data_IF_277094521879
#
_entry.id   IF_277094521879
#
_cell.length_a   1.000
_cell.length_b   1.000
_cell.length_c   1.000
_cell.angle_alpha   90.00
_cell.angle_beta   90.00
_cell.angle_gamma   90.00
#
_symmetry.space_group_name_H-M   'P 1'
#
loop_
_entity.id
_entity.type
_entity.pdbx_description
1 polymer ?
#
# COMPACT_ATOMS: atom_id res chain seq x y z
N UNK A 1 -7.59 -1.30 46.35
CA UNK A 1 -7.02 -2.02 44.72
C UNK A 1 -8.36 -1.83 44.06
N UNK A 2 -8.62 -0.67 43.13
CA UNK A 2 -9.54 -1.01 42.27
C UNK A 2 -9.42 -2.10 41.01
N UNK A 3 -9.63 -2.99 41.61
CA UNK A 3 -10.11 -4.28 40.91
C UNK A 3 -10.18 -3.63 39.37
N UNK A 4 -9.19 -4.18 38.74
CA UNK A 4 -8.84 -3.35 37.07
C UNK A 4 -9.31 -4.52 36.16
N UNK A 5 -10.60 -4.30 35.09
CA UNK A 5 -11.76 -4.76 34.77
C UNK A 5 -10.83 -5.73 33.73
N UNK A 6 -10.32 -6.36 33.56
CA UNK A 6 -9.87 -7.31 32.16
C UNK A 6 -11.11 -8.12 31.24
N UNK A 7 -10.85 -8.39 30.30
CA UNK A 7 -11.41 -8.89 29.68
C UNK A 7 -11.27 -9.95 28.40
N UNK A 8 -11.65 -11.01 27.92
CA UNK A 8 -11.01 -11.72 26.83
C UNK A 8 -11.45 -10.80 25.63
N UNK A 9 -10.71 -10.91 24.52
CA UNK A 9 -10.96 -10.03 23.23
C UNK A 9 -10.37 -10.76 21.95
N UNK A 10 -10.89 -11.03 20.69
CA UNK A 10 -10.35 -11.14 19.64
C UNK A 10 -10.37 -10.02 18.78
N UNK A 11 -9.11 -9.84 18.06
CA UNK A 11 -9.05 -9.02 17.47
C UNK A 11 -8.14 -9.12 16.05
N UNK A 12 -8.35 -8.70 15.05
CA UNK A 12 -7.69 -8.85 13.94
C UNK A 12 -7.12 -7.36 13.72
N UNK A 13 -5.53 -7.84 13.27
CA UNK A 13 -4.68 -6.60 13.40
C UNK A 13 -4.41 -5.74 12.32
N UNK A 14 -4.56 -4.48 11.74
CA UNK A 14 -4.90 -3.98 10.87
C UNK A 14 -3.72 -3.04 10.05
N UNK A 15 -2.72 -2.96 10.88
CA UNK A 15 -1.64 -2.42 10.63
C UNK A 15 -0.20 -2.87 11.58
N UNK A 16 0.74 -2.60 11.30
CA UNK A 16 2.15 -2.80 11.79
C UNK A 16 2.35 -1.63 13.16
N UNK A 17 2.85 -2.61 13.96
CA UNK A 17 2.94 -1.90 15.78
C UNK A 17 3.54 -0.51 15.66
N UNK A 18 2.98 0.66 16.04
CA UNK A 18 3.81 1.84 15.90
C UNK A 18 4.68 1.80 18.00
N UNK A 19 5.65 2.13 17.68
CA UNK A 19 6.65 1.85 18.91
C UNK A 19 6.85 3.28 19.64
N UNK A 20 6.26 3.16 20.67
CA UNK A 20 7.29 4.46 21.35
C UNK A 20 8.92 4.60 22.31
N UNK A 21 8.83 5.92 22.62
CA UNK A 21 10.32 5.91 23.27
C UNK A 21 10.65 4.58 23.87
N UNK A 22 9.63 4.09 24.82
CA UNK A 22 9.52 3.21 25.34
C UNK A 22 9.31 1.39 25.06
N UNK A 23 9.50 1.12 23.76
CA UNK A 23 9.28 0.25 22.67
C UNK A 23 7.78 -0.22 22.74
N UNK A 24 7.05 0.21 23.35
CA UNK A 24 5.83 -0.35 24.19
C UNK A 24 4.83 -0.07 22.41
N UNK A 25 3.69 -0.96 21.92
CA UNK A 25 3.38 -1.21 20.60
C UNK A 25 1.94 -0.08 20.99
N UNK A 26 1.59 0.23 19.90
CA UNK A 26 0.29 0.83 19.64
C UNK A 26 -0.17 0.28 18.33
N UNK A 27 -0.93 -0.62 18.38
CA UNK A 27 -1.39 -1.58 17.19
C UNK A 27 -3.22 -1.07 16.71
N UNK A 28 -3.45 -0.70 15.14
CA UNK A 28 -4.83 -0.72 15.60
C UNK A 28 -5.42 -2.09 14.96
N UNK A 29 -6.04 -2.10 15.65
CA UNK A 29 -7.34 -3.65 15.36
C UNK A 29 -8.81 -3.15 15.51
N UNK A 30 -9.32 -4.72 14.73
CA UNK A 30 -10.73 -4.79 14.57
C UNK A 30 -11.24 -5.58 15.50
N UNK A 31 -12.40 -5.36 16.54
CA UNK A 31 -12.67 -6.42 16.92
C UNK A 31 -13.95 -7.46 16.38
N UNK A 32 -13.96 -8.32 17.02
CA UNK A 32 -14.93 -9.28 16.41
C UNK A 32 -16.73 -8.85 15.73
N UNK A 33 -16.69 -7.75 16.54
CA UNK A 33 -17.87 -7.07 16.48
C UNK A 33 -17.46 -5.95 14.83
N UNK A 34 -16.85 -6.01 14.46
CA UNK A 34 -16.32 -4.77 13.77
C UNK A 34 -15.81 -3.38 14.00
N UNK A 35 -15.63 -3.09 15.09
CA UNK A 35 -15.35 -2.02 15.84
C UNK A 35 -13.46 -2.02 15.61
N UNK A 36 -13.14 -0.41 15.37
CA UNK A 36 -11.88 -0.56 15.03
C UNK A 36 -11.69 0.61 16.75
N UNK A 37 -10.41 0.06 16.86
CA UNK A 37 -9.73 0.76 18.15
C UNK A 37 -8.25 0.10 18.38
N UNK A 38 -7.28 1.32 18.98
CA UNK A 38 -5.75 1.35 19.06
C UNK A 38 -5.76 0.18 20.13
N UNK A 39 -4.78 -0.91 20.03
CA UNK A 39 -4.49 -1.82 21.16
C UNK A 39 -2.97 -1.89 21.32
N UNK A 40 -3.15 -1.64 22.84
CA UNK A 40 -1.66 -0.96 23.68
C UNK A 40 -0.59 -2.14 24.44
N UNK A 41 0.46 -2.49 23.58
CA UNK A 41 1.14 -3.38 23.93
C UNK A 41 2.33 -3.00 25.23
N UNK A 42 2.19 -3.45 26.11
CA UNK A 42 3.65 -2.74 27.29
C UNK A 42 4.17 -3.84 26.95
N UNK A 43 5.50 -3.35 26.85
CA UNK A 43 6.77 -3.98 26.55
C UNK A 43 7.57 -4.60 28.01
N UNK A 44 7.11 -3.63 29.15
CA UNK A 44 7.38 -4.46 30.10
C UNK A 44 6.40 -5.94 30.35
N UNK A 45 5.89 -6.16 29.94
CA UNK A 45 4.44 -7.16 30.15
C UNK A 45 4.83 -8.47 29.00
N UNK A 46 5.49 -8.07 27.97
CA UNK A 46 5.42 -9.29 27.04
C UNK A 46 6.37 -8.54 25.34
N UNK A 47 8.10 -8.10 26.31
CA UNK A 47 8.64 -7.65 25.37
C UNK A 47 8.23 -7.28 23.70
N UNK A 48 8.92 -8.04 22.63
CA UNK A 48 8.30 -7.07 21.30
C UNK A 48 7.62 -8.47 20.67
N UNK A 49 6.04 -8.46 20.76
CA UNK A 49 5.21 -9.62 20.08
C UNK A 49 5.80 -9.68 18.70
N UNK A 50 5.64 -10.15 18.27
CA UNK A 50 5.43 -10.05 16.34
C UNK A 50 3.99 -10.59 15.84
N UNK A 51 3.17 -9.01 15.89
CA UNK A 51 2.28 -8.61 15.01
C UNK A 51 2.48 -8.88 14.26
N UNK A 52 1.82 -9.81 12.99
CA UNK A 52 0.86 -10.08 11.55
C UNK A 52 -0.12 -9.14 11.16
N UNK A 53 0.17 -8.66 10.26
CA UNK A 53 -0.84 -7.56 9.87
C UNK A 53 -2.20 -8.38 9.08
N UNK A 54 -3.36 -8.04 9.09
CA UNK A 54 -4.20 -9.00 8.38
C UNK A 54 -4.88 -10.32 9.38
N UNK A 55 -3.57 -10.56 10.64
CA UNK A 55 -3.80 -11.95 11.44
C UNK A 55 -4.96 -11.74 12.35
N UNK A 56 -5.74 -12.87 13.28
CA UNK A 56 -6.34 -12.74 13.89
C UNK A 56 -5.45 -13.17 15.09
N UNK A 57 -5.90 -12.18 16.80
CA UNK A 57 -5.34 -12.71 17.97
C UNK A 57 -6.20 -12.84 18.99
N UNK A 58 -6.23 -14.18 19.45
CA UNK A 58 -6.94 -13.76 20.50
C UNK A 58 -6.22 -12.82 21.85
N UNK A 59 -6.84 -12.08 22.99
CA UNK A 59 -6.45 -11.54 23.66
C UNK A 59 -7.17 -11.42 24.91
N UNK A 60 -6.39 -12.59 25.95
CA UNK A 60 -6.93 -12.91 27.60
C UNK A 60 -6.50 -11.97 28.38
N UNK A 61 -7.87 -11.66 29.43
CA UNK A 61 -7.14 -10.72 30.44
C UNK A 61 -5.98 -9.41 29.47
N UNK A 62 -7.26 -8.96 28.95
CA UNK A 62 -6.58 -7.80 28.57
C UNK A 62 -7.29 -6.36 29.01
N UNK A 63 -6.75 -5.46 30.01
CA UNK A 63 -7.63 -4.32 30.14
C UNK A 63 -8.19 -3.64 29.50
N UNK A 64 -9.37 -3.01 29.70
CA UNK A 64 -10.55 -2.31 29.16
C UNK A 64 -10.24 -1.03 29.50
N UNK A 65 -10.20 -0.48 28.77
CA UNK A 65 -10.48 1.61 29.17
C UNK A 65 -11.88 2.11 28.59
N UNK A 66 -12.16 2.90 29.76
CA UNK A 66 -13.26 4.08 29.45
C UNK A 66 -13.24 4.55 27.68
N UNK A 67 -14.14 4.71 27.40
CA UNK A 67 -13.85 5.45 26.00
C UNK A 67 -13.49 7.14 25.98
N UNK A 68 -13.91 7.35 26.98
CA UNK A 68 -13.53 9.00 27.92
C UNK A 68 -12.27 9.15 28.06
N UNK A 69 -11.39 8.03 28.10
CA UNK A 69 -9.48 8.17 28.43
C UNK A 69 -9.23 8.31 27.06
N UNK A 70 -8.43 9.63 27.26
CA UNK A 70 -7.70 9.33 26.47
C UNK A 70 -6.36 8.51 26.05
N UNK A 71 -6.60 7.40 25.95
CA UNK A 71 -5.68 6.27 25.98
C UNK A 71 -6.89 4.91 24.85
N UNK A 72 -5.73 4.37 24.55
CA UNK A 72 -5.81 3.03 24.13
C UNK A 72 -7.13 2.33 24.42
N UNK A 73 -8.00 2.15 23.34
CA UNK A 73 -9.28 0.65 24.22
C UNK A 73 -8.73 -0.06 25.24
N UNK A 74 -7.91 -0.96 24.63
CA UNK A 74 -7.93 -2.12 25.43
C UNK A 74 -5.99 -2.28 25.19
N UNK A 75 -5.42 -2.27 26.78
CA UNK A 75 -4.29 -2.37 27.11
C UNK A 75 -3.87 -3.91 27.77
N UNK A 76 -3.04 -4.31 27.67
CA UNK A 76 -1.96 -5.88 27.63
C UNK A 76 -1.73 -5.58 29.67
N UNK A 77 -2.29 -6.17 30.17
CA UNK A 77 -1.87 -6.92 31.64
C UNK A 77 -0.73 -7.65 31.66
N UNK A 78 -0.09 -7.49 32.98
CA UNK A 78 1.45 -8.26 33.42
C UNK A 78 0.67 -10.11 33.18
N UNK A 79 -0.79 -10.17 33.51
CA UNK A 79 -0.89 -11.93 32.75
C UNK A 79 -2.05 -12.13 31.47
N UNK A 80 -1.49 -10.86 30.39
CA UNK A 80 -2.41 -10.68 29.76
C UNK A 80 -1.92 -12.67 28.79
N UNK A 81 -2.60 -13.38 28.40
CA UNK A 81 -2.85 -13.93 26.94
C UNK A 81 -2.60 -13.86 25.96
N UNK A 82 -1.38 -13.73 24.44
CA UNK A 82 -1.63 -13.32 23.89
C UNK A 82 -1.40 -14.30 22.85
N UNK A 83 -2.55 -15.10 22.03
CA UNK A 83 -2.28 -15.94 21.00
C UNK A 83 -3.04 -15.76 19.99
N UNK A 84 -2.05 -16.33 19.13
CA UNK A 84 -2.19 -16.09 17.36
C UNK A 84 -3.38 -16.88 17.09
N UNK A 85 -4.37 -16.67 17.18
CA UNK A 85 -5.66 -17.67 16.51
C UNK A 85 -6.26 -17.28 15.44
N UNK A 86 -6.08 -18.90 14.48
CA UNK A 86 -6.21 -19.01 12.97
C UNK A 86 -4.83 -18.74 12.54
N UNK A 87 -4.25 -19.79 12.06
CA UNK A 87 -3.48 -19.49 10.68
C UNK A 87 -3.73 -18.64 9.89
N UNK A 88 -3.20 -17.01 10.04
CA UNK A 88 -3.27 -16.59 8.72
C UNK A 88 -2.84 -17.95 7.62
N UNK A 89 -3.66 -17.92 6.51
CA UNK A 89 -2.97 -18.37 5.09
C UNK A 89 -1.84 -17.27 5.05
N UNK A 90 -0.75 -18.02 5.03
CA UNK A 90 0.90 -16.62 4.60
C UNK A 90 -0.02 -16.42 3.24
N UNK A 91 0.02 -15.07 2.74
CA UNK A 91 -0.27 -14.61 2.09
C UNK A 91 0.34 -15.35 0.70
N UNK A 92 -0.23 -16.03 0.00
CA UNK A 92 0.55 -16.79 -1.44
C UNK A 92 1.33 -15.37 -2.00
N UNK A 93 0.93 -14.28 -2.53
CA UNK A 93 1.93 -13.05 -2.66
C UNK A 93 1.47 -11.90 -1.65
N UNK A 94 2.67 -10.88 -1.16
CA UNK A 94 2.68 -9.62 -0.61
C UNK A 94 3.22 -8.43 -1.89
N UNK A 95 2.51 -7.35 -1.59
CA UNK A 95 2.90 -6.17 -2.21
C UNK A 95 3.19 -5.15 -1.87
N UNK A 96 3.67 -4.31 -1.72
CA UNK A 96 3.96 -3.06 -1.27
C UNK A 96 2.65 -1.73 -2.14
N UNK A 97 1.62 -1.13 -2.49
CA UNK A 97 1.65 -0.14 -3.07
C UNK A 97 1.88 1.05 -2.41
N UNK A 98 2.84 1.87 -3.76
CA UNK A 98 3.15 3.29 -3.40
C UNK A 98 2.87 3.92 -4.70
N UNK A 99 2.55 5.41 -4.77
CA UNK A 99 2.07 5.74 -5.63
C UNK A 99 2.68 7.29 -5.63
N UNK A 100 3.07 8.30 -6.39
CA UNK A 100 3.10 10.23 -6.49
C UNK A 100 3.99 10.12 -5.16
N UNK A 101 5.55 9.68 -5.67
CA UNK A 101 6.69 9.63 -4.58
C UNK A 101 7.19 12.08 -4.81
N UNK A 102 7.10 11.57 -5.84
CA UNK A 102 7.38 13.52 -6.33
C UNK A 102 8.89 13.91 -6.17
N UNK A 103 9.28 12.98 -6.52
CA UNK A 103 11.10 12.92 -5.83
C UNK A 103 11.96 13.93 -7.00
N UNK A 104 12.33 15.04 -5.95
CA UNK A 104 12.80 16.17 -6.31
C UNK A 104 11.97 17.32 -6.50
N UNK A 105 10.43 16.95 -6.09
CA UNK A 105 9.30 18.65 -6.24
C UNK A 105 9.85 19.41 -4.95
N UNK A 106 10.37 20.52 -5.60
CA UNK A 106 10.25 21.94 -4.16
C UNK A 106 9.64 22.27 -3.70
N UNK A 107 10.27 22.16 -1.94
CA UNK A 107 9.88 22.17 -1.11
C UNK A 107 9.27 23.63 -0.01
N UNK A 108 8.75 24.00 -1.41
CA UNK A 108 8.57 25.80 -1.24
C UNK A 108 7.09 26.04 -0.42
N UNK A 109 5.96 24.69 -0.43
CA UNK A 109 4.52 24.28 0.34
C UNK A 109 5.11 24.09 1.70
N UNK A 110 6.29 24.42 2.91
CA UNK A 110 6.39 23.90 4.04
C UNK A 110 5.97 23.58 4.64
N UNK A 111 4.87 24.52 4.79
CA UNK A 111 3.37 24.73 5.66
C UNK A 111 2.37 23.40 5.21
N UNK A 112 2.20 22.88 4.45
CA UNK A 112 1.68 21.89 3.63
C UNK A 112 2.57 20.46 3.89
N UNK A 113 3.64 20.11 3.61
CA UNK A 113 4.41 19.22 3.30
C UNK A 113 4.88 18.56 5.17
N UNK A 114 4.85 19.67 5.68
CA UNK A 114 5.44 18.79 6.94
C UNK A 114 6.76 18.88 7.39
N UNK A 115 7.44 18.23 8.25
CA UNK A 115 8.78 18.44 8.70
C UNK A 115 9.69 17.39 7.41
N UNK A 116 9.13 16.76 6.91
CA UNK A 116 9.98 15.82 5.90
C UNK A 116 9.89 15.77 4.53
N UNK A 117 10.46 15.84 3.86
CA UNK A 117 10.90 15.64 2.53
C UNK A 117 10.27 14.22 1.90
N UNK A 118 10.37 14.41 0.23
CA UNK A 118 9.54 13.37 -0.38
C UNK A 118 10.99 11.76 -0.57
N UNK A 119 12.10 12.38 -0.46
CA UNK A 119 13.11 11.41 -0.19
C UNK A 119 12.94 11.02 0.90
N UNK A 120 12.69 11.40 2.29
CA UNK A 120 12.53 10.61 3.81
C UNK A 120 11.23 9.95 3.99
N UNK A 121 10.46 9.87 3.20
CA UNK A 121 9.00 9.23 2.68
C UNK A 121 9.33 7.95 1.84
N UNK A 122 10.11 8.23 0.93
CA UNK A 122 10.18 6.89 -0.01
C UNK A 122 11.02 6.13 1.10
N UNK A 123 12.11 6.60 1.57
CA UNK A 123 13.06 5.98 2.37
C UNK A 123 12.18 4.72 3.56
N UNK A 124 11.24 5.57 3.83
CA UNK A 124 10.61 5.47 5.27
C UNK A 124 9.61 4.02 4.54
N UNK A 125 8.87 4.28 3.18
CA UNK A 125 7.80 3.13 2.23
C UNK A 125 8.89 2.36 2.03
N UNK A 126 10.47 2.12 1.60
CA UNK A 126 11.20 1.11 1.58
C UNK A 126 11.78 0.15 2.69
N UNK A 127 11.65 1.24 3.88
CA UNK A 127 11.70 0.50 5.25
C UNK A 127 10.40 -0.83 5.72
N UNK A 128 9.41 0.02 5.01
CA UNK A 128 8.13 -0.94 5.40
C UNK A 128 7.90 -2.01 4.54
N UNK A 129 8.57 -1.69 3.43
CA UNK A 129 8.66 -3.17 2.36
C UNK A 129 9.20 -4.01 3.13
N UNK A 130 10.39 -3.82 3.67
CA UNK A 130 11.41 -4.58 3.41
C UNK A 130 11.22 -5.31 5.20
N UNK A 131 10.91 -4.23 6.21
CA UNK A 131 10.00 -5.21 7.54
C UNK A 131 8.78 -5.54 7.14
N UNK A 132 7.67 -5.88 6.22
CA UNK A 132 6.69 -6.49 6.02
C UNK A 132 7.18 -7.53 5.25
N UNK A 133 8.54 -7.96 4.13
CA UNK A 133 8.70 -8.87 4.01
C UNK A 133 7.30 -8.88 2.51
N UNK A 134 7.64 -7.97 1.64
CA UNK A 134 6.74 -7.85 0.46
C UNK A 134 7.46 -9.08 -0.60
N UNK A 135 7.16 -9.49 -1.37
CA UNK A 135 7.63 -10.23 -2.56
C UNK A 135 8.17 -9.12 -3.66
N UNK A 136 7.22 -8.10 -3.78
CA UNK A 136 7.78 -6.55 -4.50
C UNK A 136 7.40 -5.61 -3.85
N UNK A 137 7.51 -3.99 -4.72
CA UNK A 137 6.82 -2.94 -4.45
C UNK A 137 5.93 -2.48 -6.04
N UNK A 138 5.02 -2.51 -6.05
CA UNK A 138 4.31 -1.92 -7.17
C UNK A 138 4.21 -0.17 -6.93
N UNK A 139 4.57 0.50 -7.87
CA UNK A 139 4.42 2.08 -8.01
C UNK A 139 4.21 2.30 -8.80
N UNK A 140 2.62 2.97 -9.08
CA UNK A 140 1.68 3.24 -9.69
C UNK A 140 1.85 4.79 -10.32
N UNK A 141 3.34 4.86 -10.98
CA UNK A 141 3.19 6.19 -11.37
C UNK A 141 3.89 7.56 -10.33
N UNK A 142 4.34 8.43 -11.30
CA UNK A 142 5.10 10.08 -10.58
C UNK A 142 6.32 9.32 -9.38
N UNK A 143 7.03 9.09 -9.93
CA UNK A 143 8.04 8.30 -8.82
C UNK A 143 9.64 9.73 -8.63
N UNK A 144 9.43 10.32 -9.64
CA UNK A 144 10.01 11.95 -9.73
C UNK A 144 9.19 12.49 -10.35
N UNK A 145 9.29 13.90 -9.86
CA UNK A 145 8.94 15.02 -10.13
C UNK A 145 9.48 15.78 -11.44
N UNK A 146 9.45 17.25 -12.04
CA UNK A 146 9.75 17.61 -13.16
C UNK A 146 11.33 17.90 -13.13
N UNK A 147 11.70 18.08 -11.61
CA UNK A 147 13.22 18.58 -11.70
C UNK A 147 13.76 17.22 -10.54
N UNK A 148 14.79 16.59 -10.48
CA UNK A 148 15.32 16.33 -9.56
C UNK A 148 17.06 16.07 -9.81
N UNK A 149 17.06 16.42 -7.87
CA UNK A 149 18.91 16.80 -7.92
C UNK A 149 19.82 15.38 -8.13
N UNK A 150 20.93 15.45 -8.39
CA UNK A 150 22.08 14.28 -8.89
C UNK A 150 21.95 13.06 -7.33
N UNK A 151 22.17 13.74 -6.12
CA UNK A 151 22.39 13.69 -4.74
C UNK A 151 20.97 12.89 -4.33
N UNK A 152 19.66 13.40 -4.79
CA UNK A 152 18.17 12.55 -4.26
C UNK A 152 18.44 10.52 -5.61
N UNK A 153 18.60 11.15 -6.78
CA UNK A 153 18.53 10.24 -7.08
C UNK A 153 19.59 9.06 -6.60
N UNK A 154 20.73 9.52 -6.73
CA UNK A 154 22.05 8.75 -6.01
C UNK A 154 21.41 7.78 -4.37
N UNK A 155 20.88 8.51 -3.84
CA UNK A 155 20.20 7.93 -2.54
C UNK A 155 18.80 6.95 -3.05
N UNK A 156 18.65 7.31 -3.65
CA UNK A 156 17.15 6.23 -4.53
C UNK A 156 17.92 5.16 -4.95
N UNK A 157 19.51 5.09 -5.77
CA UNK A 157 20.25 4.61 -6.42
C UNK A 157 20.06 3.21 -5.25
N UNK A 158 20.86 3.35 -4.51
CA UNK A 158 21.36 2.67 -3.21
C UNK A 158 20.37 1.99 -2.63
N UNK A 159 19.20 2.66 -2.27
CA UNK A 159 18.03 1.75 -1.54
C UNK A 159 17.44 1.18 -2.68
N UNK A 160 17.27 1.13 -4.25
CA UNK A 160 17.04 0.42 -5.03
C UNK A 160 17.74 -1.32 -5.13
N UNK A 161 19.13 -0.59 -5.04
CA UNK A 161 20.07 -2.09 -4.97
C UNK A 161 20.05 -2.38 -3.46
N UNK A 162 19.85 -2.28 -2.92
CA UNK A 162 19.39 -3.01 -1.22
C UNK A 162 18.32 -3.43 -1.74
N UNK A 163 16.83 -3.59 -2.05
CA UNK A 163 15.59 -4.00 -2.31
C UNK A 163 15.87 -5.25 -3.39
N UNK A 164 17.01 -4.72 -4.31
CA UNK A 164 16.78 -5.87 -5.67
C UNK A 164 17.75 -6.93 -4.32
N UNK A 165 19.35 -6.28 -3.52
CA UNK A 165 19.55 -7.71 -2.75
C UNK A 165 19.19 -8.25 -2.24
N UNK A 166 18.29 -7.69 -1.71
CA UNK A 166 16.83 -8.60 -0.84
C UNK A 166 15.97 -9.37 -1.29
N UNK A 167 15.53 -9.05 -2.77
CA UNK A 167 14.81 -10.10 -3.79
C UNK A 167 13.64 -9.23 -3.72
N UNK A 168 13.65 -8.03 -3.54
CA UNK A 168 11.97 -7.36 -3.46
C UNK A 168 12.58 -6.27 -4.67
N UNK A 169 12.10 -6.84 -6.17
CA UNK A 169 11.78 -6.03 -6.98
C UNK A 169 10.71 -4.79 -6.98
N UNK A 170 11.05 -3.74 -7.80
CA UNK A 170 9.97 -2.49 -7.96
C UNK A 170 9.58 -2.87 -9.72
N UNK A 171 8.11 -3.37 -9.53
CA UNK A 171 7.28 -2.95 -10.55
C UNK A 171 6.93 -1.35 -10.59
N UNK A 172 7.02 -0.75 -11.83
CA UNK A 172 6.42 0.87 -11.92
C UNK A 172 5.58 1.21 -13.30
N UNK A 173 4.64 1.49 -12.74
CA UNK A 173 3.98 2.65 -14.50
C UNK A 173 4.96 4.14 -14.43
N UNK A 174 4.69 4.68 -15.55
CA UNK A 174 5.37 6.26 -15.98
C UNK A 174 3.90 7.12 -15.18
N UNK A 175 4.11 7.96 -14.21
CA UNK A 175 2.88 9.02 -14.14
C UNK A 175 3.37 10.42 -15.06
N UNK A 176 2.26 11.07 -14.82
CA UNK A 176 2.36 12.43 -15.62
C UNK A 176 3.26 13.35 -15.48
N UNK A 177 4.22 13.39 -14.59
CA UNK A 177 5.66 13.75 -14.30
C UNK A 177 6.54 13.21 -14.62
N UNK A 178 7.87 13.85 -14.77
CA UNK A 178 9.17 13.56 -14.99
C UNK A 178 10.08 14.31 -15.12
N UNK A 179 11.32 14.04 -15.41
CA UNK A 179 12.50 14.87 -16.00
C UNK A 179 13.44 13.84 -16.69
N UNK A 180 14.28 14.49 -17.25
CA UNK A 180 15.47 13.90 -18.26
C UNK A 180 16.40 12.88 -17.17
N UNK A 181 17.05 13.61 -16.38
CA UNK A 181 17.57 12.33 -14.90
C UNK A 181 16.77 11.67 -14.29
N UNK A 182 15.38 11.86 -13.87
CA UNK A 182 14.59 10.42 -13.26
C UNK A 182 14.58 10.03 -14.40
N UNK A 183 14.39 9.75 -15.70
CA UNK A 183 13.93 9.06 -16.92
C UNK A 183 15.32 8.34 -17.43
N UNK A 184 16.41 8.84 -16.83
CA UNK A 184 17.36 7.87 -17.37
C UNK A 184 18.20 7.08 -16.50
N UNK A 185 17.57 7.81 -14.68
CA UNK A 185 17.69 6.52 -13.67
C UNK A 185 16.56 5.56 -13.84
N UNK A 186 15.56 5.40 -14.40
CA UNK A 186 14.85 4.45 -14.47
C UNK A 186 14.90 3.56 -15.80
N UNK A 187 15.40 4.02 -16.91
CA UNK A 187 15.76 3.69 -17.99
C UNK A 187 17.43 2.77 -17.36
N UNK A 188 17.86 3.03 -16.68
CA UNK A 188 19.28 2.29 -15.88
C UNK A 188 18.97 1.06 -15.15
N UNK A 189 17.85 1.53 -14.12
CA UNK A 189 17.80 0.28 -13.62
C UNK A 189 16.83 -0.56 -13.96
N UNK A 190 15.73 -0.48 -14.86
CA UNK A 190 15.33 -1.36 -15.87
C UNK A 190 16.03 -2.50 -16.48
N UNK A 191 16.86 -1.93 -17.05
CA UNK A 191 18.18 -2.45 -18.01
C UNK A 191 19.10 -3.04 -16.90
N UNK A 192 19.47 -2.74 -15.65
CA UNK A 192 19.69 -3.52 -14.64
C UNK A 192 18.87 -4.86 -15.00
N UNK A 193 17.86 -4.61 -14.63
CA UNK A 193 16.86 -5.74 -13.99
C UNK A 193 16.42 -5.66 -12.48
N UNK A 194 16.41 -4.20 -12.07
CA UNK A 194 16.43 -3.98 -10.54
C UNK A 194 15.05 -3.06 -10.42
N UNK A 195 14.40 -2.55 -11.22
CA UNK A 195 12.83 -2.33 -11.65
C UNK A 195 12.32 -2.86 -12.98
N UNK A 196 11.50 -3.13 -13.09
CA UNK A 196 10.27 -3.83 -13.41
C UNK A 196 9.03 -2.77 -14.57
N UNK A 197 9.83 -2.10 -15.53
CA UNK A 197 8.77 -1.26 -16.60
C UNK A 197 7.31 -1.98 -16.32
N UNK A 198 6.16 -1.94 -15.63
CA UNK A 198 4.78 -2.71 -16.48
C UNK A 198 4.39 -2.28 -17.25
N UNK A 199 3.95 -3.23 -18.39
CA UNK A 199 3.12 -3.23 -19.79
C UNK A 199 2.17 -3.94 -19.42
N UNK A 200 1.48 -3.56 -20.69
CA UNK A 200 -0.10 -4.53 -20.86
C UNK A 200 0.23 -6.24 -20.87
N UNK A 201 1.61 -6.87 -21.25
CA UNK A 201 1.76 -7.62 -20.78
C UNK A 201 1.80 -8.18 -19.45
N UNK A 202 1.69 -9.42 -18.75
CA UNK A 202 1.31 -9.83 -17.93
C UNK A 202 2.74 -10.16 -16.97
N UNK A 203 3.08 -9.57 -15.73
CA UNK A 203 4.10 -10.39 -15.09
C UNK A 203 3.83 -11.04 -13.82
N UNK A 204 3.94 -11.81 -13.38
CA UNK A 204 3.94 -13.52 -13.08
C UNK A 204 4.43 -13.16 -11.95
N UNK A 205 3.35 -13.47 -10.19
CA UNK A 205 4.51 -13.64 -9.47
C UNK A 205 3.54 -14.56 -8.41
N UNK A 206 4.29 -15.01 -7.14
CA UNK A 206 3.80 -16.15 -6.64
C UNK A 206 3.27 -17.34 -7.30
N UNK A 207 4.26 -17.85 -8.37
CA UNK A 207 4.31 -18.87 -9.29
C UNK A 207 3.00 -19.44 -9.55
N UNK A 208 2.83 -18.15 -10.30
CA UNK A 208 1.57 -17.37 -11.36
C UNK A 208 0.50 -17.36 -10.31
N UNK A 209 0.04 -16.98 -9.16
CA UNK A 209 -0.63 -16.99 -8.03
C UNK A 209 -1.38 -15.13 -8.72
N UNK A 210 -0.22 -14.41 -8.79
CA UNK A 210 -0.84 -12.98 -9.01
C UNK A 210 -0.02 -12.86 -10.39
N UNK A 211 -0.68 -11.74 -11.15
CA UNK A 211 -0.43 -11.45 -12.91
C UNK A 211 -0.51 -10.07 -12.35
N UNK A 212 0.39 -9.27 -12.90
CA UNK A 212 0.72 -7.93 -12.87
C UNK A 212 0.84 -6.97 -13.96
N UNK A 213 -0.26 -6.57 -14.54
CA UNK A 213 -0.23 -5.09 -15.74
C UNK A 213 -0.09 -3.97 -15.36
N UNK A 214 0.62 -3.21 -16.18
CA UNK A 214 0.51 -1.51 -16.20
C UNK A 214 0.32 -0.89 -16.90
N UNK A 215 -0.10 0.49 -16.90
CA UNK A 215 -0.63 1.58 -18.03
C UNK A 215 0.33 2.83 -17.34
N UNK A 216 0.77 3.08 -18.26
CA UNK A 216 1.59 4.36 -17.91
C UNK A 216 0.03 5.48 -18.27
N UNK A 217 0.46 6.53 -17.58
CA UNK A 217 -0.17 7.83 -17.98
C UNK A 217 0.23 8.52 -19.40
N UNK A 218 -1.16 8.26 -20.06
CA UNK A 218 -1.83 8.97 -21.10
C UNK A 218 -2.72 10.00 -20.95
N UNK A 219 -2.17 11.26 -21.55
CA UNK A 219 -2.87 12.52 -21.01
C UNK A 219 -4.35 11.89 -22.47
N UNK A 220 -4.33 11.65 -23.18
CA UNK A 220 -5.53 10.98 -23.82
C UNK A 220 -6.19 9.80 -23.48
N UNK A 221 -7.36 9.62 -23.63
CA UNK A 221 -8.11 8.50 -23.96
C UNK A 221 -8.26 7.91 -24.83
N UNK A 222 -7.02 8.29 -26.37
CA UNK A 222 -7.54 7.77 -27.29
C UNK A 222 -6.45 6.77 -27.72
N UNK A 223 -6.92 5.45 -28.27
CA UNK A 223 -5.89 3.80 -28.14
C UNK A 223 -6.03 3.80 -26.95
N UNK A 224 -7.10 3.39 -25.86
CA UNK A 224 -7.24 2.31 -24.93
C UNK A 224 -7.00 0.89 -25.01
N UNK A 225 -7.75 0.25 -26.55
CA UNK A 225 -7.08 -0.77 -27.05
C UNK A 225 -5.83 -1.20 -27.27
N UNK A 226 -5.07 -0.31 -27.81
CA UNK A 226 -3.30 -0.85 -27.75
C UNK A 226 -3.12 -0.81 -26.62
N UNK A 227 -3.12 -0.27 -25.74
CA UNK A 227 -3.10 -0.44 -24.61
C UNK A 227 -3.40 -1.08 -23.09
N UNK A 228 -4.75 -1.66 -23.51
CA UNK A 228 -4.99 -2.41 -22.34
C UNK A 228 -4.53 -3.75 -22.38
N UNK A 229 -4.60 -4.38 -21.23
CA UNK A 229 -4.10 -5.75 -20.79
C UNK A 229 -4.47 -6.85 -21.57
N UNK A 230 -3.16 -7.31 -22.00
CA UNK A 230 -3.28 -8.53 -23.07
C UNK A 230 -2.32 -9.82 -22.45
N UNK A 231 -2.96 -10.95 -23.61
CA UNK A 231 -1.92 -12.06 -23.12
C UNK A 231 -2.42 -12.78 -22.18
N UNK A 232 -1.74 -14.52 -21.94
CA UNK A 232 -2.38 -14.95 -21.17
C UNK A 232 -1.82 -15.34 -19.65
N UNK A 233 -3.15 -15.62 -18.98
CA UNK A 233 -2.50 -16.29 -17.59
C UNK A 233 -2.89 -17.34 -17.02
N UNK A 234 -2.01 -17.77 -15.84
CA UNK A 234 -3.20 -18.98 -15.12
C UNK A 234 -4.36 -18.54 -14.84
N UNK A 235 -5.33 -19.81 -15.11
CA UNK A 235 -6.83 -19.34 -15.04
C UNK A 235 -7.21 -19.22 -13.40
N UNK A 236 -6.57 -19.68 -12.57
CA UNK A 236 -6.80 -19.08 -11.16
C UNK A 236 -5.73 -18.06 -10.63
N UNK A 237 -5.46 -16.96 -11.51
CA UNK A 237 -4.44 -15.83 -11.02
C UNK A 237 -4.97 -14.71 -10.65
N UNK A 238 -5.00 -14.31 -9.78
CA UNK A 238 -5.33 -12.54 -9.20
C UNK A 238 -4.79 -11.72 -10.45
N UNK A 239 -5.69 -11.07 -11.13
CA UNK A 239 -5.58 -9.98 -12.48
C UNK A 239 -5.49 -8.78 -11.61
N UNK A 240 -3.99 -8.12 -11.20
CA UNK A 240 -3.93 -6.49 -11.17
C UNK A 240 -2.90 -5.37 -11.85
N UNK A 241 -3.98 -4.34 -12.10
CA UNK A 241 -3.41 -4.11 -12.97
C UNK A 241 -3.25 -2.59 -12.16
N UNK A 242 -1.79 -1.95 -12.86
CA UNK A 242 -0.89 -0.51 -12.25
C UNK A 242 -1.36 0.42 -12.93
N UNK A 243 -2.28 1.51 -13.22
CA UNK A 243 -2.40 2.12 -14.05
C UNK A 243 -2.57 3.79 -13.13
N UNK A 244 -1.63 4.60 -13.86
CA UNK A 244 -1.42 6.25 -13.34
C UNK A 244 -2.80 6.93 -14.31
N UNK A 245 -3.80 7.05 -13.87
CA UNK A 245 -4.80 7.76 -14.39
C UNK A 245 -5.85 8.40 -13.23
N UNK A 246 -6.38 9.37 -13.77
CA UNK A 246 -8.01 9.86 -12.74
C UNK A 246 -9.30 8.60 -13.26
N UNK A 247 -9.47 8.00 -12.98
CA UNK A 247 -11.12 6.83 -13.36
C UNK A 247 -12.05 6.90 -12.90
N UNK A 248 -12.89 7.07 -13.85
CA UNK A 248 -14.77 7.49 -13.47
C UNK A 248 -14.93 6.17 -13.27
N UNK A 249 -16.12 5.87 -11.88
CA UNK A 249 -16.63 7.03 -11.21
C UNK A 249 -15.94 7.51 -9.99
N UNK A 250 -14.71 7.09 -9.88
CA UNK A 250 -13.95 8.11 -8.35
C UNK A 250 -13.76 8.93 -8.78
N UNK A 251 -13.05 9.58 -9.96
CA UNK A 251 -12.89 11.19 -10.47
C UNK A 251 -13.85 11.38 -11.57
N UNK A 252 -14.52 12.34 -11.51
CA UNK A 252 -15.45 12.82 -12.13
C UNK A 252 -15.37 13.23 -13.40
N UNK A 253 -14.15 13.16 -13.84
CA UNK A 253 -14.05 14.05 -15.28
C UNK A 253 -12.65 12.74 -15.84
N UNK A 254 -12.84 11.71 -15.52
CA UNK A 254 -11.35 10.38 -15.11
C UNK A 254 -11.84 9.35 -16.41
N UNK A 255 -10.87 8.93 -16.71
CA UNK A 255 -11.28 7.63 -17.97
C UNK A 255 -11.83 6.81 -17.68
N UNK A 256 -12.86 6.08 -18.08
CA UNK A 256 -13.90 4.92 -17.96
C UNK A 256 -13.47 4.32 -18.09
N UNK A 257 -13.55 3.32 -16.42
CA UNK A 257 -13.22 2.21 -15.91
C UNK A 257 -14.07 0.98 -17.18
N UNK A 258 -15.25 1.32 -17.43
CA UNK A 258 -15.82 0.25 -18.25
C UNK A 258 -15.25 0.24 -19.82
N UNK A 259 -14.25 1.53 -19.92
CA UNK A 259 -13.90 1.77 -21.66
C UNK A 259 -12.68 0.50 -21.21
N UNK A 260 -11.86 0.52 -20.28
CA UNK A 260 -11.19 -0.03 -20.11
C UNK A 260 -11.22 -1.60 -20.14
N UNK A 261 -12.26 -2.36 -19.24
CA UNK A 261 -12.68 -3.14 -19.13
C UNK A 261 -12.92 -3.67 -20.69
N UNK A 262 -14.21 -3.56 -21.10
CA UNK A 262 -14.43 -3.52 -22.96
C UNK A 262 -13.33 -3.39 -23.69
N UNK A 263 -12.37 -2.99 -23.29
CA UNK A 263 -11.05 -3.03 -24.33
C UNK A 263 -10.06 -4.09 -23.91
N UNK A 264 -9.86 -4.47 -22.76
CA UNK A 264 -9.44 -5.68 -22.42
C UNK A 264 -9.43 -6.83 -22.71
N UNK A 265 -8.38 -7.64 -23.20
CA UNK A 265 -8.60 -8.96 -23.74
C UNK A 265 -8.79 -10.27 -22.04
N UNK A 266 -8.16 -9.15 -21.71
CA UNK A 266 -7.92 -10.24 -20.00
C UNK A 266 -9.38 -9.54 -18.96
N UNK A 267 -10.00 -10.04 -18.29
CA UNK A 267 -10.84 -10.33 -17.30
C UNK A 267 -9.65 -9.85 -16.26
N UNK A 268 -9.86 -8.41 -15.72
CA UNK A 268 -8.74 -7.91 -14.20
C UNK A 268 -10.15 -8.03 -13.14
N UNK A 269 -9.61 -8.56 -12.32
CA UNK A 269 -10.37 -8.38 -10.37
C UNK A 269 -9.98 -6.70 -10.00
N UNK A 270 -8.67 -6.52 -10.27
CA UNK A 270 -8.64 -4.72 -9.68
C UNK A 270 -7.65 -3.92 -10.15
N UNK A 271 -7.95 -2.74 -9.77
CA UNK A 271 -7.06 -1.53 -10.25
C UNK A 271 -6.24 -1.03 -9.17
N UNK A 272 -4.82 -1.01 -9.64
CA UNK A 272 -4.10 -0.16 -8.04
C UNK A 272 -3.87 1.23 -8.79
N UNK A 273 -4.10 2.39 -8.95
CA UNK A 273 -4.12 3.25 -8.87
C UNK A 273 -2.99 4.44 -8.64
N UNK A 274 -2.80 5.31 -9.25
CA UNK A 274 -2.08 6.58 -9.16
C UNK A 274 -2.60 7.19 -9.68
N UNK A 275 -1.85 9.38 -9.29
CA UNK A 275 -2.52 10.35 -10.16
C UNK A 275 -3.88 11.17 -8.95
N UNK A 276 -4.47 10.22 -8.41
CA UNK A 276 -4.76 11.03 -7.72
C UNK A 276 -4.30 10.87 -6.07
N UNK A 277 -3.69 12.37 -5.60
CA UNK A 277 -3.21 12.55 -4.33
C UNK A 277 -3.63 12.19 -3.28
N UNK A 278 -4.56 11.96 -3.01
CA UNK A 278 -5.05 11.62 -2.14
C UNK A 278 -5.82 10.35 -2.30
N UNK A 279 -5.99 9.25 -1.45
CA UNK A 279 -6.07 7.63 -1.23
C UNK A 279 -7.64 7.42 -1.45
N UNK A 280 -8.01 6.83 -2.24
CA UNK A 280 -9.32 6.31 -2.36
C UNK A 280 -9.54 4.72 -2.55
N UNK A 281 -11.01 4.83 -2.66
CA UNK A 281 -10.86 3.13 -2.90
C UNK A 281 -12.63 3.27 -3.20
N UNK A 282 -13.17 2.54 -4.41
CA UNK A 282 -14.63 2.11 -4.65
C UNK A 282 -14.24 0.62 -5.08
N UNK A 283 -15.60 -0.12 -5.09
CA UNK A 283 -16.01 -1.42 -5.59
C UNK A 283 -17.67 -0.92 -6.42
N UNK A 284 -17.03 -1.18 -7.81
CA UNK A 284 -18.10 -0.99 -8.88
C UNK A 284 -18.61 -1.97 -8.99
N UNK A 285 -19.65 -1.85 -8.90
CA UNK A 285 -20.83 -3.28 -8.80
C UNK A 285 -20.94 -3.55 -10.49
N UNK A 286 -21.38 -2.59 -11.35
CA UNK A 286 -21.90 -2.83 -12.60
C UNK A 286 -20.91 -2.91 -13.81
N UNK A 287 -19.71 -3.39 -13.44
CA UNK A 287 -18.52 -3.47 -14.61
C UNK A 287 -18.89 -5.01 -15.04
N UNK A 288 -18.83 -6.08 -14.62
CA UNK A 288 -18.94 -7.57 -14.74
C UNK A 288 -20.53 -8.17 -13.87
N UNK A 289 -21.48 -7.19 -14.63
CA UNK A 289 -22.86 -7.38 -14.62
C UNK A 289 -23.63 -8.71 -14.16
N UNK A 290 -23.00 -9.41 -15.37
CA UNK A 290 -23.58 -11.36 -15.44
C UNK A 290 -22.81 -11.79 -14.23
N UNK A 291 -21.73 -11.38 -13.40
CA UNK A 291 -21.02 -12.46 -12.16
C UNK A 291 -21.67 -11.84 -10.82
N UNK A 292 -21.85 -10.57 -10.90
CA UNK A 292 -22.37 -9.88 -9.51
C UNK A 292 -21.47 -9.38 -8.69
N UNK A 293 -20.04 -9.53 -9.39
CA UNK A 293 -18.67 -9.76 -8.22
C UNK A 293 -18.41 -8.26 -8.56
N UNK A 294 -18.00 -7.69 -7.34
CA UNK A 294 -17.59 -5.78 -7.52
C UNK A 294 -15.89 -5.84 -6.93
N UNK A 295 -15.48 -5.19 -8.48
CA UNK A 295 -14.72 -4.89 -9.41
C UNK A 295 -13.94 -3.83 -8.41
N UNK A 296 -12.73 -3.69 -7.92
CA UNK A 296 -12.22 -3.28 -6.70
C UNK A 296 -10.87 -2.15 -7.75
N UNK A 297 -11.12 -0.69 -7.43
CA UNK A 297 -10.30 0.08 -7.66
C UNK A 297 -10.04 1.22 -6.32
N UNK A 298 -9.13 1.41 -6.23
CA UNK A 298 -8.25 1.67 -5.31
C UNK A 298 -7.09 2.86 -5.64
N UNK A 299 -6.79 4.00 -5.50
CA UNK A 299 -5.78 4.90 -5.39
C UNK A 299 -4.78 4.99 -3.80
N UNK A 300 -3.48 4.65 -4.21
CA UNK A 300 -2.36 4.69 -2.79
C UNK A 300 -2.63 6.17 -2.36
N UNK A 301 -2.93 7.02 -3.11
CA UNK A 301 -2.34 8.29 -2.93
C UNK A 301 -0.93 8.86 -2.31
N UNK A 302 -0.64 10.17 -2.47
CA UNK A 302 0.43 10.67 -2.41
C UNK A 302 1.39 10.35 -0.87
N UNK A 303 3.08 9.98 -1.05
CA UNK A 303 3.60 9.86 0.48
C UNK A 303 4.12 10.80 1.04
N UNK A 304 3.20 12.40 0.23
CA UNK A 304 3.58 13.64 1.16
C UNK A 304 2.31 14.61 0.78
N UNK A 305 2.35 15.78 1.18
CA UNK A 305 0.79 16.45 2.04
C UNK A 305 1.09 17.25 0.77
N UNK A 306 0.91 16.96 -0.79
CA UNK A 306 1.28 17.49 -1.92
C UNK A 306 -0.40 17.20 -2.65
N UNK A 307 -0.96 17.04 -1.64
CA UNK A 307 -2.81 17.10 -2.21
C UNK A 307 -3.22 17.81 -2.32
N UNK A 308 -4.39 18.44 -2.95
CA UNK A 308 -4.75 19.82 -2.55
C UNK A 308 -5.87 19.56 -1.70
N UNK A 309 -6.21 20.88 -0.51
CA UNK A 309 -6.46 20.62 0.32
C UNK A 309 -6.30 19.85 1.19
N UNK A 310 -4.90 19.67 1.62
CA UNK A 310 -4.17 18.43 2.16
C UNK A 310 -4.60 18.64 3.87
N UNK A 311 -5.77 19.49 4.52
CA UNK A 311 -6.24 19.44 6.07
C UNK A 311 -6.64 17.82 6.37
N UNK A 312 -5.93 17.60 7.03
CA UNK A 312 -6.23 15.85 7.54
C UNK A 312 -5.69 14.58 6.61
N UNK A 313 -4.91 15.60 5.73
CA UNK A 313 -4.17 14.40 5.23
C UNK A 313 -3.40 13.33 5.69
N UNK A 314 -3.32 12.02 6.03
CA UNK A 314 -1.93 11.15 6.25
C UNK A 314 -1.83 10.65 5.34
N UNK A 315 -0.07 10.70 4.50
CA UNK A 315 0.43 10.07 3.88
C UNK A 315 0.57 8.43 4.41
N UNK A 316 0.34 7.57 3.62
CA UNK A 316 0.57 6.36 3.89
C UNK A 316 0.83 5.49 2.55
N UNK A 317 0.98 4.30 3.02
CA UNK A 317 1.62 2.87 1.36
C UNK A 317 0.46 2.12 2.08
N UNK A 318 0.35 1.01 0.97
CA UNK A 318 -0.94 0.02 1.35
C UNK A 318 -0.17 -1.11 1.07
N UNK A 319 -0.24 -2.34 2.33
CA UNK A 319 0.07 -3.71 2.24
C UNK A 319 -0.68 -4.23 1.30
N UNK A 320 -0.57 -4.76 0.32
CA UNK A 320 -1.44 -5.79 -0.80
C UNK A 320 -1.63 -6.92 -0.32
N UNK A 321 -2.07 -8.28 0.16
CA UNK A 321 -1.86 -9.35 0.37
C UNK A 321 -2.92 -10.67 -0.73
N UNK A 322 -2.57 -11.06 -1.38
CA UNK A 322 -3.11 -12.13 -2.73
C UNK A 322 -3.28 -13.73 -1.68
N UNK A 323 -4.01 -14.29 -1.09
CA UNK A 323 -4.59 -15.54 -0.45
C UNK A 323 -5.58 -16.16 -1.32
N UNK A 324 -5.76 -17.09 -1.97
CA UNK A 324 -6.44 -18.26 -2.30
C UNK A 324 -7.39 -17.48 -2.99
N UNK A 325 -7.04 -16.56 -3.98
CA UNK A 325 -7.42 -15.69 -4.76
C UNK A 325 -8.28 -14.56 -4.60
N UNK A 326 -7.85 -13.66 -3.52
CA UNK A 326 -8.52 -12.89 -3.12
C UNK A 326 -7.81 -11.85 -2.74
N UNK A 327 -7.79 -10.53 -2.81
CA UNK A 327 -6.91 -9.38 -2.38
C UNK A 327 -7.39 -8.44 -0.49
N UNK A 328 -6.63 -8.80 -0.14
CA UNK A 328 -6.69 -8.07 1.03
C UNK A 328 -5.32 -6.58 1.15
N UNK A 329 -6.05 -5.39 1.44
CA UNK A 329 -5.61 -4.30 1.50
C UNK A 329 -5.42 -3.84 3.00
N UNK A 330 -4.10 -3.15 3.60
CA UNK A 330 -3.54 -2.80 4.35
C UNK A 330 -3.08 -1.32 4.65
N UNK A 331 -3.35 -0.11 5.42
CA UNK A 331 -2.89 0.71 5.39
C UNK A 331 -1.78 1.21 6.40
N UNK A 332 -0.57 1.29 5.72
CA UNK A 332 0.92 1.13 6.74
C UNK A 332 0.81 2.76 6.77
N UNK A 333 0.59 3.64 7.53
CA UNK A 333 1.32 5.12 7.82
C UNK A 333 2.87 5.77 7.62
N UNK A 334 2.80 6.82 6.78
CA UNK A 334 4.19 6.70 6.43
C UNK A 334 4.51 8.01 7.82
N UNK A 335 5.58 7.83 8.56
CA UNK A 335 5.58 8.25 9.96
C UNK A 335 7.03 8.98 9.41
N UNK A 336 7.73 10.31 9.07
CA UNK A 336 9.17 10.50 9.37
C UNK A 336 9.50 10.70 10.83
N UNK A 337 10.96 10.07 11.32
CA UNK A 337 11.60 10.09 12.09
C UNK A 337 12.06 11.60 12.63
#
# INVERSE_FOLDING_TARGET
>A
MEEVETTDITVRVLGPPKFDRHSNHEILVEDADGRLSDFRVWSKHHGQVEWRVGSTYELEGVKRNPVEANKARYETAANTQISRVGHPQTPDVSLLHVSDTHLGRPSTDKEHMGNANQLERFLDAVNLAVRSRVDAIIHSGDIFDDDVDEATVQVVEEHVDLLADTGIPIYYVRGNHGCDRGDAFLRSQTDAGRMIHLSNEPQLLGEGTLAVYGMDADGSTNGLSEVAPAGDTPQDAYRLLAWHEAVEPIARDGVSIRDLVEASEVELDALALGDLHKHKRAYIGDVYKDTGERFRAFYAGAITGIARKSEGYEPAVWLLQITDGTLERYRLPLRPR
#
